data_IF_646204864164
#
_entry.id   IF_646204864164
#
_cell.length_a   1.000
_cell.length_b   1.000
_cell.length_c   1.000
_cell.angle_alpha   90.00
_cell.angle_beta   90.00
_cell.angle_gamma   90.00
#
_symmetry.space_group_name_H-M   'P 1'
#
loop_
_entity.id
_entity.type
_entity.pdbx_description
1 polymer ?
#
# COMPACT_ATOMS: atom_id res chain seq x y z
N UNK A 1 26.43 -43.89 -4.13
CA UNK A 1 27.15 -42.19 -3.76
C UNK A 1 26.10 -41.04 -3.87
N UNK A 2 25.55 -40.43 -3.11
CA UNK A 2 24.48 -39.54 -2.80
C UNK A 2 24.62 -38.26 -2.74
N UNK A 3 24.31 -37.35 -3.75
CA UNK A 3 24.55 -36.26 -4.57
C UNK A 3 23.05 -35.18 -4.11
N UNK A 4 22.42 -34.98 -3.26
CA UNK A 4 21.68 -34.43 -2.72
C UNK A 4 21.89 -32.87 -3.69
N UNK A 5 20.83 -32.79 -4.47
CA UNK A 5 20.37 -31.32 -5.19
C UNK A 5 19.81 -30.43 -4.11
N UNK A 6 20.28 -29.77 -3.59
CA UNK A 6 20.02 -28.73 -2.79
C UNK A 6 18.79 -27.77 -3.51
N UNK A 7 17.44 -27.96 -3.16
CA UNK A 7 16.55 -27.62 -3.39
C UNK A 7 16.06 -25.91 -2.85
N UNK A 8 16.46 -24.92 -3.52
CA UNK A 8 16.23 -23.76 -3.25
C UNK A 8 14.97 -23.37 -2.22
N UNK A 9 15.04 -23.19 -1.06
CA UNK A 9 14.34 -22.78 0.03
C UNK A 9 13.89 -21.62 -0.77
N UNK A 10 11.99 -22.02 -1.05
CA UNK A 10 11.24 -20.98 -1.54
C UNK A 10 10.87 -20.43 -0.21
N UNK A 11 11.44 -19.61 0.15
CA UNK A 11 11.12 -18.38 1.17
C UNK A 11 9.80 -17.48 1.22
N UNK A 12 8.60 -18.42 0.39
CA UNK A 12 7.17 -17.47 0.33
C UNK A 12 6.30 -17.65 1.54
N UNK A 13 6.57 -18.15 2.55
CA UNK A 13 5.67 -18.49 3.72
C UNK A 13 5.63 -17.35 5.01
N UNK A 14 6.39 -16.86 5.17
CA UNK A 14 6.09 -15.68 6.11
C UNK A 14 5.53 -14.48 5.75
N UNK A 15 5.25 -13.74 4.37
CA UNK A 15 4.65 -12.76 4.30
C UNK A 15 3.36 -12.34 4.72
N UNK A 16 2.32 -13.14 4.77
CA UNK A 16 1.20 -13.30 4.74
C UNK A 16 0.94 -12.67 5.77
N UNK A 17 1.49 -12.86 7.01
CA UNK A 17 1.40 -12.35 8.38
C UNK A 17 1.32 -11.13 8.93
N UNK A 18 2.77 -10.36 8.03
CA UNK A 18 2.68 -8.83 8.06
C UNK A 18 1.75 -8.03 7.19
N UNK A 19 0.78 -8.71 6.00
CA UNK A 19 0.08 -8.22 5.29
C UNK A 19 -1.76 -8.75 6.13
N UNK A 20 -1.70 -8.58 7.06
CA UNK A 20 -2.88 -8.62 8.13
C UNK A 20 -3.87 -7.10 7.75
N UNK A 21 -4.95 -7.37 7.23
CA UNK A 21 -5.90 -6.61 7.41
C UNK A 21 -6.09 -5.71 8.84
N UNK A 22 -5.80 -4.55 8.90
CA UNK A 22 -6.51 -3.73 10.27
C UNK A 22 -7.97 -2.80 9.95
N UNK A 23 -8.13 -2.09 10.99
CA UNK A 23 -9.25 -1.11 11.24
C UNK A 23 -8.95 -0.48 10.53
N UNK A 24 -7.77 0.16 9.93
CA UNK A 24 -6.90 1.13 9.29
C UNK A 24 -6.38 1.20 8.04
N UNK A 25 -5.69 -0.24 8.16
CA UNK A 25 -5.41 -0.75 6.44
C UNK A 25 -6.16 -1.47 6.23
N UNK A 26 -5.66 -1.92 4.76
CA UNK A 26 -6.00 -2.56 3.64
C UNK A 26 -4.85 -2.52 2.71
N UNK A 27 -4.69 -3.92 1.94
CA UNK A 27 -3.79 -4.36 1.12
C UNK A 27 -4.35 -4.84 -0.29
N UNK A 28 -3.75 -4.10 -1.31
CA UNK A 28 -4.44 -4.40 -2.78
C UNK A 28 -3.52 -4.59 -3.71
N UNK A 29 -3.63 -5.41 -4.89
CA UNK A 29 -3.03 -5.78 -5.52
C UNK A 29 -3.57 -4.50 -7.05
N UNK A 30 -2.89 -3.17 -7.15
CA UNK A 30 -3.67 -2.71 -8.40
C UNK A 30 -1.93 -2.69 -9.39
N UNK A 31 -2.16 -2.57 -10.97
CA UNK A 31 -1.44 -3.16 -11.75
C UNK A 31 -0.52 -3.93 -11.54
N UNK A 32 -0.67 -4.78 -11.24
CA UNK A 32 -0.04 -5.80 -10.30
C UNK A 32 0.95 -5.77 -9.57
N UNK A 33 0.83 -4.28 -9.07
CA UNK A 33 2.06 -4.22 -7.55
C UNK A 33 1.23 -4.00 -6.56
N UNK A 34 1.74 -4.43 -5.53
CA UNK A 34 1.26 -4.23 -3.94
C UNK A 34 1.06 -3.28 -3.55
N UNK A 35 -0.03 -2.72 -2.85
CA UNK A 35 -0.49 -1.10 -2.18
C UNK A 35 -1.36 -1.47 -1.44
N UNK A 36 -0.69 -0.34 -0.26
CA UNK A 36 -1.59 -0.30 0.99
C UNK A 36 -1.86 0.75 0.65
N UNK A 37 -3.65 0.29 1.23
CA UNK A 37 -4.86 1.40 1.85
C UNK A 37 -4.92 2.04 3.07
N UNK A 38 -5.20 2.92 3.11
CA UNK A 38 -5.47 3.87 4.71
C UNK A 38 -6.46 3.82 4.66
N UNK A 39 -7.20 3.20 5.66
CA UNK A 39 -9.22 3.26 6.02
C UNK A 39 -9.36 4.87 6.04
N UNK A 40 -9.99 5.51 5.87
CA UNK A 40 -10.24 7.24 6.76
C UNK A 40 -11.78 6.65 6.93
N UNK A 41 -12.10 7.33 8.66
CA UNK A 41 -13.40 7.05 8.86
C UNK A 41 -14.60 8.43 8.81
N UNK A 42 -13.56 9.60 8.33
CA UNK A 42 -14.50 10.80 7.29
C UNK A 42 -15.17 10.33 6.30
N UNK A 43 -16.19 10.62 6.01
CA UNK A 43 -16.66 11.34 5.01
C UNK A 43 -16.04 12.19 4.46
N UNK A 44 -15.38 12.72 3.51
CA UNK A 44 -14.71 14.08 3.02
C UNK A 44 -15.27 14.56 1.86
N UNK A 45 -15.99 15.47 1.54
CA UNK A 45 -16.55 16.44 0.28
C UNK A 45 -14.98 17.23 0.49
N UNK A 46 -14.21 16.86 -0.86
CA UNK A 46 -13.60 17.42 -1.79
C UNK A 46 -13.77 18.72 -2.59
N UNK A 47 -13.11 19.41 -1.96
CA UNK A 47 -13.05 20.90 -2.77
C UNK A 47 -11.86 20.91 -3.87
N UNK A 48 -12.16 21.20 -5.26
CA UNK A 48 -11.22 22.02 -5.97
C UNK A 48 -9.81 21.89 -5.25
N UNK A 49 -9.68 22.76 -4.73
CA UNK A 49 -8.51 23.55 -3.81
C UNK A 49 -7.72 22.25 -3.26
N UNK A 50 -8.60 21.32 -2.39
CA UNK A 50 -7.86 19.71 -1.58
C UNK A 50 -7.20 18.58 -2.99
N UNK A 51 -8.04 18.57 -4.22
CA UNK A 51 -7.93 18.01 -5.27
C UNK A 51 -6.38 17.89 -6.27
N UNK A 52 -6.22 19.69 -5.71
CA UNK A 52 -4.83 19.93 -6.32
C UNK A 52 -3.46 19.82 -5.58
N UNK A 53 -3.95 19.41 -3.69
CA UNK A 53 -3.09 18.90 -3.03
C UNK A 53 -2.74 17.55 -3.23
N UNK A 54 -4.00 16.70 -3.85
CA UNK A 54 -3.84 15.42 -4.21
C UNK A 54 -2.73 15.28 -5.28
N UNK A 55 -2.94 16.13 -6.76
CA UNK A 55 -2.31 15.64 -7.79
C UNK A 55 -0.40 16.42 -7.74
N UNK A 56 -0.58 17.10 -6.74
CA UNK A 56 0.87 17.03 -6.23
C UNK A 56 1.72 16.29 -5.37
N UNK A 57 0.44 15.67 -4.08
CA UNK A 57 1.64 14.58 -3.89
C UNK A 57 1.04 13.63 -4.54
N UNK A 58 0.39 13.31 -5.79
CA UNK A 58 0.76 11.95 -6.75
C UNK A 58 2.07 12.61 -7.49
N UNK A 59 2.65 13.31 -7.84
CA UNK A 59 3.58 13.76 -8.93
C UNK A 59 4.89 13.95 -8.14
N UNK A 60 4.78 13.80 -6.63
CA UNK A 60 5.54 14.20 -5.84
C UNK A 60 6.59 12.35 -5.57
N UNK A 61 7.31 12.31 -6.07
CA UNK A 61 8.02 10.39 -6.39
C UNK A 61 9.73 11.07 -5.44
N UNK A 62 9.28 10.26 -4.31
CA UNK A 62 10.94 10.65 -3.31
C UNK A 62 11.66 9.40 -3.31
N UNK A 63 12.60 8.78 -3.08
CA UNK A 63 13.29 7.68 -2.69
C UNK A 63 12.64 7.43 -1.06
N UNK A 64 13.40 8.58 -0.57
CA UNK A 64 12.60 8.87 1.31
C UNK A 64 11.31 8.97 1.36
N UNK A 65 10.52 9.20 0.50
CA UNK A 65 8.83 9.24 0.53
C UNK A 65 7.94 8.14 0.26
N UNK A 66 7.18 7.37 0.81
CA UNK A 66 6.34 6.29 0.06
C UNK A 66 5.48 7.50 -0.95
N UNK A 67 5.95 6.59 -1.91
CA UNK A 67 4.39 7.37 -3.20
C UNK A 67 3.12 7.25 -3.00
N UNK A 68 3.04 8.13 -3.00
CA UNK A 68 1.09 8.40 -2.73
C UNK A 68 0.75 8.04 -4.43
N UNK A 69 -0.51 7.19 -4.58
CA UNK A 69 -0.72 6.81 -5.76
C UNK A 69 -2.00 7.33 -6.08
N UNK A 70 -3.15 7.74 -5.32
CA UNK A 70 -4.53 8.42 -5.24
C UNK A 70 -5.45 8.24 -4.52
N UNK A 71 -6.29 8.37 -4.32
CA UNK A 71 -7.73 8.03 -3.28
C UNK A 71 -8.69 7.41 -4.04
N UNK A 72 -9.50 6.61 -3.65
CA UNK A 72 -10.59 6.04 -3.45
C UNK A 72 -11.97 6.81 -2.93
N UNK A 73 -12.82 7.07 -3.97
CA UNK A 73 -13.89 7.74 -3.29
C UNK A 73 -15.26 6.91 -3.27
N UNK A 74 -15.54 6.41 -4.09
CA UNK A 74 -16.63 4.89 -4.64
C UNK A 74 -17.14 3.71 -3.53
N UNK A 75 -16.39 4.42 -2.53
CA UNK A 75 -16.90 2.76 -1.68
C UNK A 75 -17.47 3.57 -0.39
N UNK A 76 -17.93 2.64 0.62
CA UNK A 76 -18.82 3.45 1.87
C UNK A 76 -17.35 4.15 2.71
N UNK A 77 -16.28 3.69 2.12
CA UNK A 77 -14.92 4.32 2.93
C UNK A 77 -14.01 5.03 2.03
N UNK A 78 -13.51 6.07 2.57
CA UNK A 78 -12.62 6.75 1.79
C UNK A 78 -11.57 6.11 2.05
N UNK A 79 -10.70 5.78 0.74
CA UNK A 79 -9.46 5.07 0.98
C UNK A 79 -8.19 5.54 0.09
N UNK A 80 -7.10 6.78 1.02
CA UNK A 80 -5.91 6.67 0.80
C UNK A 80 -4.95 5.82 0.06
N UNK A 81 -4.85 5.12 -1.04
CA UNK A 81 -3.66 4.24 -1.58
C UNK A 81 -2.58 5.07 -1.88
N UNK A 82 -1.32 4.04 -1.07
CA UNK A 82 -0.11 4.05 -1.44
C UNK A 82 0.85 2.94 -2.07
N UNK A 83 2.20 3.32 -2.51
CA UNK A 83 2.81 1.96 -2.56
C UNK A 83 3.43 1.41 -1.29
N UNK A 84 3.46 -0.05 -1.07
CA UNK A 84 3.73 -0.57 -0.39
C UNK A 84 4.99 -0.65 -0.06
N UNK A 85 5.86 -0.44 1.30
CA UNK A 85 7.19 -0.55 1.56
C UNK A 85 6.94 -1.21 2.72
N UNK A 86 7.90 -2.65 2.14
CA UNK A 86 7.99 -3.84 3.30
C UNK A 86 8.80 -3.29 4.17
N UNK A 87 9.53 -2.37 4.79
CA UNK A 87 10.13 -1.98 5.89
C UNK A 87 9.19 -1.49 7.29
N UNK A 88 8.00 -1.55 6.95
CA UNK A 88 7.02 -1.12 7.68
C UNK A 88 7.13 0.19 7.86
N UNK A 89 6.21 0.42 9.18
CA UNK A 89 5.73 2.15 9.88
C UNK A 89 7.60 2.05 10.83
N UNK A 90 7.98 3.11 10.54
CA UNK A 90 9.09 3.89 12.15
C UNK A 90 8.00 3.89 13.35
N UNK A 91 7.65 2.56 14.14
CA UNK A 91 6.66 2.61 15.48
C UNK A 91 7.72 3.34 16.61
#
# INVERSE_FOLDING_TARGET
TSSNTSSEGTSRITRDSELQETATTAYFFYNKELVMATKHAAVMKFDQMHTDGFRKKRTFDHENVNRFIGMSLDGPQILSIWKYCSRGNLT
#
